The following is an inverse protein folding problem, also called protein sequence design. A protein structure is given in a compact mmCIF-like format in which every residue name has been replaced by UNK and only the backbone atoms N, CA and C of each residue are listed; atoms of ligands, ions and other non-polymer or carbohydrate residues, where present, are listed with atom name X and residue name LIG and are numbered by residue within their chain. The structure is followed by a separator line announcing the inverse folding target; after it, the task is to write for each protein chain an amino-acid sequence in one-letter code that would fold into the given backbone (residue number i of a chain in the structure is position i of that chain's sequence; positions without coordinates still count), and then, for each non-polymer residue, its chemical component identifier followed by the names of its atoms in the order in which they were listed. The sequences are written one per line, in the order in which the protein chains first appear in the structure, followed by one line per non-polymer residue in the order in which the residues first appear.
data_IF_475017272249
#
_entry.id   IF_475017272249
#
_cell.length_a   1.000
_cell.length_b   1.000
_cell.length_c   1.000
_cell.angle_alpha   90.00
_cell.angle_beta   90.00
_cell.angle_gamma   90.00
#
_symmetry.space_group_name_H-M   'P 1'
#
loop_
_entity.id
_entity.type
_entity.pdbx_description
1 polymer ?
#
# COMPACT_ATOMS: atom_id res chain seq x y z
N UNK A 1 8.50 -28.96 -26.47
CA UNK A 1 8.72 -29.47 -25.10
C UNK A 1 10.05 -28.70 -24.06
N UNK A 2 10.28 -29.03 -22.91
CA UNK A 2 11.07 -28.77 -21.96
C UNK A 2 11.68 -29.79 -21.70
N UNK A 3 12.92 -30.01 -20.85
CA UNK A 3 13.95 -31.42 -20.58
C UNK A 3 14.53 -31.05 -19.24
N UNK A 4 13.24 -31.28 -17.82
CA UNK A 4 14.08 -31.50 -16.94
C UNK A 4 14.33 -32.58 -16.21
N UNK A 5 15.73 -32.87 -16.14
CA UNK A 5 16.15 -33.86 -16.09
C UNK A 5 16.32 -34.97 -16.92
N UNK A 6 15.79 -36.13 -16.61
CA UNK A 6 15.86 -36.96 -17.76
C UNK A 6 14.49 -37.13 -18.57
N UNK A 7 13.54 -36.52 -18.25
CA UNK A 7 12.42 -36.87 -18.28
C UNK A 7 11.89 -35.72 -19.38
N UNK A 8 11.42 -35.56 -20.81
CA UNK A 8 10.87 -34.75 -21.80
C UNK A 8 9.21 -34.45 -21.52
N UNK A 9 8.95 -33.07 -21.59
CA UNK A 9 7.21 -32.44 -20.77
C UNK A 9 7.05 -31.74 -21.44
N UNK A 10 6.02 -31.23 -22.04
CA UNK A 10 5.14 -30.32 -22.37
C UNK A 10 5.11 -29.29 -21.93
N UNK A 11 5.44 -28.10 -22.58
CA UNK A 11 5.81 -26.89 -21.99
C UNK A 11 4.33 -25.84 -22.34
N UNK A 12 3.81 -25.51 -21.12
CA UNK A 12 2.76 -24.82 -21.54
C UNK A 12 3.10 -23.23 -21.40
N UNK A 13 2.80 -22.59 -22.84
CA UNK A 13 3.02 -20.97 -22.97
C UNK A 13 2.41 -19.96 -21.79
N UNK A 14 1.42 -20.32 -21.28
CA UNK A 14 0.68 -19.71 -20.06
C UNK A 14 1.64 -20.22 -18.36
N UNK A 15 2.72 -20.97 -18.60
CA UNK A 15 3.40 -21.79 -17.22
C UNK A 15 4.59 -20.22 -16.91
N UNK A 16 4.02 -19.54 -15.35
CA UNK A 16 4.53 -18.79 -14.80
C UNK A 16 5.13 -18.96 -13.46
N UNK A 17 6.47 -18.66 -13.24
CA UNK A 17 7.45 -19.44 -12.18
C UNK A 17 7.80 -18.13 -11.08
N UNK A 18 7.59 -18.52 -9.95
CA UNK A 18 8.39 -17.92 -9.06
C UNK A 18 9.12 -18.43 -7.78
N UNK A 19 10.25 -17.90 -7.40
CA UNK A 19 10.57 -18.73 -5.94
C UNK A 19 11.08 -17.54 -5.33
N UNK A 20 10.51 -17.65 -3.73
CA UNK A 20 10.99 -16.95 -3.10
C UNK A 20 12.04 -17.40 -1.41
N UNK A 21 12.76 -16.29 -1.21
CA UNK A 21 13.38 -16.21 -0.39
C UNK A 21 13.49 -15.81 1.26
N UNK A 22 13.40 -16.50 2.21
CA UNK A 22 13.74 -15.54 3.57
C UNK A 22 14.79 -14.67 4.04
N UNK A 23 16.17 -15.01 2.81
CA UNK A 23 17.75 -14.38 3.02
C UNK A 23 17.38 -13.04 2.43
N UNK A 24 17.84 -12.25 3.58
CA UNK A 24 17.43 -10.17 2.63
C UNK A 24 18.56 -10.64 1.62
N UNK A 25 19.89 -10.85 1.94
CA UNK A 25 20.77 -10.51 0.38
C UNK A 25 21.41 -12.05 -0.17
N UNK A 26 21.19 -12.58 -0.09
CA UNK A 26 20.81 -14.05 -0.82
C UNK A 26 22.57 -13.95 -1.65
N UNK A 27 23.82 -14.39 -1.80
CA UNK A 27 25.07 -13.93 -2.62
C UNK A 27 24.42 -14.90 -3.98
N UNK A 28 23.25 -14.53 -5.23
CA UNK A 28 23.64 -15.20 -6.30
C UNK A 28 24.52 -15.26 -7.06
N UNK A 29 25.03 -16.13 -7.82
CA UNK A 29 26.26 -16.76 -8.88
C UNK A 29 25.78 -14.91 -10.15
N UNK A 30 26.63 -15.19 -10.91
CA UNK A 30 26.75 -13.96 -11.84
C UNK A 30 25.42 -14.78 -13.00
N UNK A 31 25.69 -16.63 -12.71
CA UNK A 31 25.04 -16.88 -14.20
C UNK A 31 23.22 -16.74 -13.40
N UNK A 32 23.22 -17.04 -12.27
CA UNK A 32 22.02 -16.77 -12.06
C UNK A 32 20.99 -15.42 -12.11
N UNK A 33 21.78 -14.80 -11.78
CA UNK A 33 21.51 -13.09 -11.90
C UNK A 33 21.46 -12.78 -13.19
N UNK A 34 22.00 -13.66 -14.60
CA UNK A 34 21.28 -13.13 -15.96
C UNK A 34 20.45 -14.02 -16.23
N UNK A 35 20.00 -15.01 -15.50
CA UNK A 35 18.90 -16.23 -16.04
C UNK A 35 16.99 -15.51 -15.68
N UNK A 36 17.52 -14.63 -14.15
CA UNK A 36 16.29 -14.57 -13.20
C UNK A 36 16.21 -13.46 -12.84
N UNK A 37 14.97 -12.51 -12.67
CA UNK A 37 14.62 -11.32 -12.06
C UNK A 37 14.76 -11.08 -10.85
N UNK A 38 15.87 -10.53 -9.83
CA UNK A 38 15.54 -10.61 -8.12
C UNK A 38 14.78 -9.38 -7.82
N UNK A 39 13.77 -9.56 -7.22
CA UNK A 39 13.11 -8.49 -6.57
C UNK A 39 13.31 -8.56 -5.15
N UNK A 40 13.96 -7.50 -4.72
CA UNK A 40 14.11 -7.33 -3.07
C UNK A 40 13.17 -6.56 -2.54
N UNK A 41 12.62 -7.56 -1.49
CA UNK A 41 11.35 -6.47 -0.80
C UNK A 41 11.76 -6.14 0.73
N UNK A 42 13.27 -5.65 0.82
CA UNK A 42 14.39 -5.33 2.41
C UNK A 42 13.26 -3.80 2.54
N UNK A 43 12.75 -3.85 3.91
CA UNK A 43 12.58 -2.85 4.58
C UNK A 43 13.15 -1.49 4.47
N UNK A 44 12.75 -0.83 4.26
CA UNK A 44 13.19 0.37 3.98
C UNK A 44 12.23 1.36 5.05
N UNK A 45 13.43 2.31 5.46
CA UNK A 45 13.33 2.81 7.05
C UNK A 45 11.81 3.96 7.14
N UNK A 46 12.09 4.59 5.69
CA UNK A 46 10.95 5.47 5.72
C UNK A 46 9.34 4.71 5.74
N UNK A 47 9.57 3.36 4.92
CA UNK A 47 8.40 2.90 4.89
C UNK A 47 7.70 1.90 6.12
N UNK A 48 8.97 1.70 6.72
CA UNK A 48 8.57 1.44 8.41
C UNK A 48 8.67 2.28 9.49
N UNK A 49 8.95 3.48 9.13
CA UNK A 49 8.13 4.92 9.86
C UNK A 49 6.81 4.48 9.81
N UNK A 50 6.83 4.90 8.64
CA UNK A 50 4.95 5.22 8.14
C UNK A 50 4.08 3.72 8.85
N UNK A 51 4.57 2.89 8.76
CA UNK A 51 4.10 1.47 9.50
C UNK A 51 3.91 1.95 11.13
N UNK A 52 4.84 1.88 11.63
CA UNK A 52 5.31 2.51 12.92
C UNK A 52 3.85 3.57 13.13
N UNK A 53 4.02 4.68 12.42
CA UNK A 53 3.17 5.45 13.32
C UNK A 53 1.59 5.21 13.02
N UNK A 54 1.42 4.08 11.69
CA UNK A 54 -0.15 3.66 11.84
C UNK A 54 -0.42 3.38 13.11
N UNK A 55 0.46 1.74 14.04
CA UNK A 55 0.57 1.09 14.84
C UNK A 55 0.32 2.21 15.64
N UNK A 56 0.88 3.63 16.28
CA UNK A 56 1.07 4.37 17.14
C UNK A 56 -0.18 5.25 17.27
N UNK A 57 -0.97 5.61 16.34
CA UNK A 57 -1.58 6.43 15.83
C UNK A 57 -3.40 5.48 16.21
N UNK A 58 -3.00 4.43 15.72
CA UNK A 58 -4.50 3.22 15.72
C UNK A 58 -4.43 2.66 17.84
N UNK A 59 -3.09 3.02 18.23
CA UNK A 59 -3.65 2.78 19.86
C UNK A 59 -3.61 3.97 20.30
N UNK A 60 -3.30 5.62 20.30
CA UNK A 60 -3.77 6.54 20.68
C UNK A 60 -4.70 7.12 20.35
N UNK A 61 -5.13 7.46 19.39
CA UNK A 61 -6.64 7.98 18.58
C UNK A 61 -6.94 6.48 17.42
N UNK A 62 -7.61 6.15 18.19
CA UNK A 62 -8.30 4.55 16.86
C UNK A 62 -9.22 5.43 16.27
N UNK A 63 -10.16 6.27 16.45
CA UNK A 63 -11.23 7.36 15.78
C UNK A 63 -10.36 8.10 14.49
N UNK A 64 -9.16 8.29 14.67
CA UNK A 64 -8.18 9.10 13.28
C UNK A 64 -7.80 8.21 12.48
N UNK A 65 -7.37 6.70 13.09
CA UNK A 65 -6.83 5.88 12.48
C UNK A 65 -8.22 5.44 11.37
N UNK A 66 -9.03 4.67 11.86
CA UNK A 66 -10.73 4.60 11.21
C UNK A 66 -11.36 5.50 10.12
N UNK A 67 -10.96 7.07 10.45
CA UNK A 67 -10.93 7.95 9.51
C UNK A 67 -10.42 7.91 7.98
N UNK A 68 -8.95 7.81 8.69
CA UNK A 68 -8.15 7.70 7.49
C UNK A 68 -7.98 6.24 6.61
N UNK A 69 -8.62 5.15 7.13
CA UNK A 69 -8.71 3.97 6.83
C UNK A 69 -9.93 3.80 5.57
N UNK A 70 -10.94 4.58 6.40
CA UNK A 70 -12.44 4.86 5.37
C UNK A 70 -12.13 5.32 4.19
N UNK A 71 -11.13 7.09 4.79
CA UNK A 71 -10.91 7.63 3.26
C UNK A 71 -10.13 7.30 2.44
N UNK A 72 -9.14 6.42 2.64
CA UNK A 72 -8.31 5.69 1.45
C UNK A 72 -9.21 4.34 0.71
N UNK A 73 -9.96 3.67 1.80
CA UNK A 73 -10.74 3.29 0.63
C UNK A 73 -11.83 3.93 -0.21
N UNK A 74 -12.54 4.71 0.61
CA UNK A 74 -12.92 6.25 -0.15
C UNK A 74 -12.48 6.63 -2.02
N UNK A 75 -11.32 7.16 -2.07
CA UNK A 75 -10.58 7.26 -2.53
C UNK A 75 -10.33 6.42 -3.52
N UNK A 76 -9.72 5.03 -3.61
CA UNK A 76 -9.60 4.22 -4.32
C UNK A 76 -10.84 3.30 -5.16
N UNK A 77 -11.74 3.93 -4.38
CA UNK A 77 -12.95 3.10 -4.92
C UNK A 77 -13.74 4.33 -5.65
N UNK A 78 -13.41 5.81 -5.62
CA UNK A 78 -13.84 7.03 -6.27
C UNK A 78 -13.29 6.78 -7.62
N UNK A 79 -11.81 6.51 -7.00
CA UNK A 79 -11.01 6.30 -8.75
C UNK A 79 -10.71 5.35 -9.53
N UNK A 80 -11.36 4.37 -9.40
CA UNK A 80 -11.80 2.84 -9.56
C UNK A 80 -12.99 3.55 -10.53
N UNK A 81 -14.09 4.04 -9.94
CA UNK A 81 -15.37 4.18 -10.61
C UNK A 81 -14.96 5.53 -11.61
N UNK A 82 -14.32 6.27 -11.75
CA UNK A 82 -13.45 7.27 -13.04
C UNK A 82 -13.21 6.58 -14.08
N UNK A 83 -12.08 5.87 -13.71
CA UNK A 83 -11.72 4.39 -14.62
C UNK A 83 -12.81 3.65 -15.41
N UNK A 84 -13.82 3.50 -14.42
CA UNK A 84 -15.03 2.46 -15.06
C UNK A 84 -15.63 3.29 -15.95
N UNK A 85 -16.22 4.19 -15.40
CA UNK A 85 -17.09 5.36 -16.60
C UNK A 85 -16.00 6.00 -17.77
N UNK A 86 -14.38 5.91 -17.70
CA UNK A 86 -14.08 6.19 -18.75
C UNK A 86 -13.90 5.54 -20.20
N UNK A 87 -14.03 4.19 -19.52
CA UNK A 87 -13.98 2.80 -20.12
C UNK A 87 -15.19 2.91 -21.32
N UNK A 88 -16.48 2.49 -20.26
CA UNK A 88 -17.96 2.74 -20.75
C UNK A 88 -18.20 3.43 -22.01
N UNK A 89 -17.33 4.83 -21.76
CA UNK A 89 -17.44 5.94 -22.83
C UNK A 89 -17.22 5.60 -24.02
N UNK A 90 -15.34 5.34 -24.21
CA UNK A 90 -14.90 4.51 -24.68
C UNK A 90 -14.96 3.78 -25.63
N UNK A 91 -16.18 2.55 -24.88
CA UNK A 91 -16.93 1.59 -25.16
C UNK A 91 -18.25 1.59 -26.36
N UNK A 92 -18.76 2.70 -25.68
CA UNK A 92 -19.74 2.97 -25.99
C UNK A 92 -19.44 4.29 -27.17
N UNK A 93 -18.96 4.72 -27.51
CA UNK A 93 -18.42 5.68 -28.81
C UNK A 93 -17.38 4.69 -29.18
N UNK A 94 -17.00 3.49 -29.12
CA UNK A 94 -16.63 2.22 -30.64
C UNK A 94 -17.83 1.72 -31.19
N UNK A 95 -18.72 1.28 -30.17
CA UNK A 95 -19.62 0.23 -30.82
C UNK A 95 -20.75 1.04 -31.61
N UNK A 96 -21.20 2.47 -30.75
CA UNK A 96 -21.94 3.06 -32.45
C UNK A 96 -21.47 2.77 -33.75
N UNK A 97 -22.28 2.94 -34.47
CA UNK A 97 -22.27 2.70 -36.30
C UNK A 97 -23.66 3.50 -36.56
N UNK A 98 -22.77 4.60 -37.27
CA UNK A 98 -24.21 5.89 -37.23
C UNK A 98 -23.59 7.24 -36.93
N UNK A 99 -24.54 8.05 -37.02
CA UNK A 99 -24.68 9.28 -36.11
C UNK A 99 -24.95 9.59 -34.80
N UNK A 100 -23.73 9.74 -34.03
CA UNK A 100 -23.82 9.93 -32.27
C UNK A 100 -25.34 10.78 -32.40
N UNK A 101 -25.48 11.50 -32.84
CA UNK A 101 -26.99 12.52 -32.67
C UNK A 101 -28.16 12.08 -32.60
N UNK A 102 -28.59 10.88 -33.38
CA UNK A 102 -29.33 10.10 -33.99
C UNK A 102 -29.54 9.18 -32.82
N UNK A 103 -28.61 8.84 -31.72
CA UNK A 103 -28.39 7.71 -30.83
C UNK A 103 -28.91 8.34 -29.51
N UNK A 104 -30.13 8.56 -29.18
CA UNK A 104 -30.91 9.30 -27.66
C UNK A 104 -30.40 8.47 -26.75
N UNK A 105 -30.49 7.16 -26.69
CA UNK A 105 -29.77 6.19 -25.84
C UNK A 105 -28.32 6.72 -25.27
N UNK A 106 -27.49 6.90 -26.40
CA UNK A 106 -26.12 7.00 -26.23
C UNK A 106 -26.16 8.09 -25.67
N UNK A 107 -26.69 9.51 -25.59
CA UNK A 107 -26.68 10.69 -25.27
C UNK A 107 -27.01 11.12 -24.27
N UNK A 108 -27.78 10.08 -23.72
CA UNK A 108 -28.53 10.02 -22.37
C UNK A 108 -27.47 9.75 -21.28
N UNK A 109 -27.34 8.39 -21.74
CA UNK A 109 -26.19 7.83 -21.32
C UNK A 109 -25.02 8.65 -21.27
N UNK A 110 -24.22 9.27 -22.15
CA UNK A 110 -23.07 10.33 -21.78
C UNK A 110 -23.19 11.41 -20.77
N UNK A 111 -24.72 11.95 -20.75
CA UNK A 111 -24.91 12.73 -20.02
C UNK A 111 -24.32 12.39 -18.84
N UNK A 112 -25.54 11.56 -18.40
CA UNK A 112 -24.95 10.74 -17.07
C UNK A 112 -23.45 10.49 -16.39
N UNK A 113 -23.21 9.77 -16.92
CA UNK A 113 -22.19 9.50 -16.64
C UNK A 113 -21.00 10.55 -16.96
N UNK A 114 -21.37 11.58 -17.01
CA UNK A 114 -20.64 13.21 -17.41
C UNK A 114 -21.23 13.80 -16.13
N UNK A 115 -22.05 13.45 -15.40
CA UNK A 115 -22.77 14.18 -14.02
C UNK A 115 -22.02 13.66 -13.20
N UNK A 116 -22.58 11.67 -13.03
CA UNK A 116 -21.69 11.15 -12.11
C UNK A 116 -20.18 10.97 -12.07
N UNK A 117 -19.56 11.19 -13.14
CA UNK A 117 -17.81 11.68 -13.34
C UNK A 117 -17.48 13.14 -12.56
N UNK A 118 -18.29 14.20 -12.68
CA UNK A 118 -18.34 15.41 -11.97
C UNK A 118 -18.25 15.32 -10.56
N UNK A 119 -19.49 14.29 -10.25
CA UNK A 119 -19.64 14.38 -8.62
C UNK A 119 -18.51 13.95 -7.78
N UNK A 120 -18.63 12.61 -8.97
CA UNK A 120 -17.43 11.46 -7.80
C UNK A 120 -15.67 12.67 -8.17
N UNK A 121 -15.55 13.34 -8.83
CA UNK A 121 -14.31 14.39 -9.23
C UNK A 121 -14.38 15.24 -7.84
N UNK A 122 -15.62 15.87 -7.60
CA UNK A 122 -15.93 17.04 -6.58
C UNK A 122 -15.56 16.27 -5.31
N UNK A 123 -16.37 15.33 -4.85
CA UNK A 123 -15.87 14.10 -3.56
C UNK A 123 -14.69 13.84 -3.67
N UNK A 124 -13.80 13.31 -4.56
CA UNK A 124 -12.29 13.13 -4.47
C UNK A 124 -11.41 14.07 -3.85
N UNK A 125 -11.65 15.58 -4.63
CA UNK A 125 -11.00 16.48 -3.72
C UNK A 125 -11.20 17.02 -2.48
N UNK A 126 -12.74 16.89 -2.04
CA UNK A 126 -13.04 16.67 -0.96
C UNK A 126 -11.87 15.71 -0.05
N UNK A 127 -12.13 14.67 -0.73
CA UNK A 127 -11.74 13.25 0.39
C UNK A 127 -10.04 13.93 0.61
N UNK A 128 -9.43 14.56 -0.74
CA UNK A 128 -7.82 14.65 -0.74
C UNK A 128 -7.46 15.75 -0.08
N UNK A 129 -8.38 17.14 0.28
CA UNK A 129 -8.39 17.69 1.18
C UNK A 129 -8.53 17.67 2.96
N UNK A 130 -9.70 16.78 3.11
CA UNK A 130 -9.84 16.10 4.40
C UNK A 130 -8.53 14.62 4.82
N UNK A 131 -7.60 14.39 3.72
CA UNK A 131 -6.75 13.46 4.06
C UNK A 131 -5.17 14.04 4.38
N UNK A 132 -5.42 15.48 3.90
CA UNK A 132 -4.18 16.36 4.47
C UNK A 132 -4.47 16.70 5.23
N UNK A 133 -5.72 16.81 6.09
CA UNK A 133 -6.00 17.66 7.21
C UNK A 133 -5.60 16.24 8.43
N UNK A 134 -6.24 14.97 7.95
CA UNK A 134 -6.04 13.90 8.99
C UNK A 134 -4.45 13.30 9.31
N UNK A 135 -3.57 13.44 7.53
CA UNK A 135 -2.20 13.22 7.87
C UNK A 135 -1.57 14.21 8.86
N UNK A 136 -2.25 15.37 8.70
CA UNK A 136 -1.08 16.58 9.88
C UNK A 136 -1.39 16.18 10.90
N UNK A 137 -2.81 15.72 11.32
CA UNK A 137 -3.29 15.25 12.31
C UNK A 137 -2.80 14.02 13.17
N UNK A 138 -2.22 12.97 12.61
CA UNK A 138 -1.07 12.40 12.34
C UNK A 138 0.36 12.57 12.97
N UNK A 139 1.20 13.46 12.27
CA UNK A 139 2.15 14.23 12.23
C UNK A 139 2.60 14.16 13.69
N UNK A 140 1.94 14.55 14.80
CA UNK A 140 2.23 15.16 16.27
C UNK A 140 2.43 13.88 16.60
N UNK A 141 2.05 12.05 16.09
CA UNK A 141 2.41 10.62 17.08
C UNK A 141 3.95 10.44 15.95
N UNK A 142 4.58 11.09 14.89
CA UNK A 142 5.31 10.96 14.03
C UNK A 142 6.81 10.86 14.61
N UNK A 143 7.10 11.45 15.90
CA UNK A 143 8.64 11.96 16.69
C UNK A 143 8.94 10.21 17.38
N UNK A 144 7.55 9.46 17.73
CA UNK A 144 7.42 8.12 18.23
C UNK A 144 7.68 7.17 17.51
N UNK A 145 7.27 7.12 16.17
CA UNK A 145 7.46 5.99 14.96
C UNK A 145 9.12 6.46 14.61
N UNK A 146 9.66 7.40 14.38
CA UNK A 146 10.92 7.37 13.72
C UNK A 146 12.08 6.97 14.85
N UNK A 147 11.97 7.32 16.24
CA UNK A 147 12.56 6.50 17.34
C UNK A 147 12.84 5.01 17.17
N UNK A 148 11.41 4.69 17.02
CA UNK A 148 10.87 3.54 16.89
C UNK A 148 11.72 2.46 15.70
N UNK A 149 11.38 3.32 14.64
CA UNK A 149 12.14 2.66 13.09
C UNK A 149 13.76 2.75 13.32
N UNK A 150 14.27 3.50 13.69
CA UNK A 150 15.42 3.36 14.16
C UNK A 150 16.20 2.30 14.87
N UNK A 151 15.60 2.31 16.01
CA UNK A 151 15.84 1.36 17.19
C UNK A 151 15.78 -0.52 16.24
N UNK A 152 14.63 -0.19 15.16
CA UNK A 152 14.50 -1.55 14.69
C UNK A 152 15.92 -1.81 13.63
N UNK A 153 15.92 -0.87 12.89
CA UNK A 153 17.38 -0.83 12.15
C UNK A 153 19.05 -1.38 13.01
N UNK A 154 18.70 -0.18 14.16
CA UNK A 154 20.29 -0.39 15.21
C UNK A 154 20.05 -2.28 15.71
N UNK A 155 19.01 -2.72 15.79
CA UNK A 155 18.64 -4.06 16.51
C UNK A 155 19.54 -5.18 14.29
N UNK A 156 18.27 -4.42 13.60
CA UNK A 156 19.28 -5.31 12.26
C UNK A 156 20.56 -5.53 12.17
N UNK A 157 20.99 -3.83 12.00
CA UNK A 157 22.42 -3.59 11.81
C UNK A 157 23.48 -4.67 13.07
N UNK A 158 23.02 -5.83 13.71
CA UNK A 158 23.71 -6.40 15.02
C UNK A 158 24.22 -7.74 14.55
N UNK A 159 23.25 -7.99 13.23
CA UNK A 159 23.51 -9.06 12.58
C UNK A 159 25.08 -9.51 12.16
N UNK A 160 25.37 -8.25 11.76
CA UNK A 160 26.78 -8.68 11.42
C UNK A 160 27.84 -8.53 12.11
N UNK A 161 27.41 -8.80 13.72
CA UNK A 161 28.38 -9.31 14.85
C UNK A 161 28.25 -10.19 14.94
N UNK A 162 27.09 -11.03 15.26
CA UNK A 162 26.77 -12.32 15.14
C UNK A 162 25.58 -12.93 15.03
N UNK A 163 25.72 -13.96 14.10
CA UNK A 163 24.71 -14.67 13.20
C UNK A 163 23.57 -14.98 13.98
N UNK A 164 23.82 -15.32 15.61
CA UNK A 164 22.24 -14.84 16.60
C UNK A 164 21.71 -14.11 16.52
N UNK A 165 22.33 -12.76 16.34
CA UNK A 165 21.53 -11.55 16.69
C UNK A 165 20.86 -11.52 15.42
N UNK A 166 20.00 -11.64 15.35
CA UNK A 166 18.60 -11.73 14.38
C UNK A 166 17.22 -11.92 14.75
N UNK A 167 16.69 -10.68 14.41
CA UNK A 167 14.88 -10.45 14.83
C UNK A 167 14.25 -10.09 13.84
N UNK A 168 13.18 -10.87 14.05
CA UNK A 168 12.23 -10.91 13.03
C UNK A 168 11.56 -9.74 12.92
N UNK A 169 10.92 -8.99 12.20
CA UNK A 169 10.14 -7.58 12.39
C UNK A 169 8.76 -7.72 12.74
N UNK A 170 8.56 -8.88 12.98
CA UNK A 170 6.98 -9.49 13.28
C UNK A 170 7.34 -9.39 14.80
N UNK A 171 8.13 -9.66 15.53
CA UNK A 171 8.58 -9.83 16.98
C UNK A 171 9.28 -8.54 17.82
N UNK A 172 9.94 -7.91 17.03
CA UNK A 172 9.76 -6.25 17.15
C UNK A 172 8.34 -5.60 16.67
N UNK A 173 7.62 -5.64 16.19
CA UNK A 173 5.99 -4.77 16.15
C UNK A 173 5.42 -5.24 17.23
N UNK A 174 5.39 -6.93 17.83
CA UNK A 174 4.43 -7.26 18.55
C UNK A 174 4.86 -6.90 20.48
N UNK A 175 6.43 -6.27 20.51
CA UNK A 175 7.35 -6.38 21.25
C UNK A 175 6.93 -4.67 21.27
N UNK A 176 6.27 -4.22 20.71
CA UNK A 176 6.37 -2.47 20.32
C UNK A 176 5.02 -2.05 20.85
N UNK A 177 4.52 -2.86 20.38
CA UNK A 177 2.59 -2.75 21.28
C UNK A 177 2.45 -3.12 22.32
N UNK A 178 2.96 -4.39 22.68
CA UNK A 178 3.18 -4.26 24.00
C UNK A 178 3.70 -3.27 24.75
N UNK A 179 4.43 -2.78 24.53
CA UNK A 179 5.54 -1.69 25.10
C UNK A 179 4.57 -0.35 25.24
N UNK A 180 4.05 -0.09 24.34
CA UNK A 180 2.63 1.23 24.43
C UNK A 180 1.73 0.56 25.24
N UNK A 181 0.97 -0.54 25.16
CA UNK A 181 -0.11 -1.38 26.20
C UNK A 181 0.32 -0.95 27.86
N UNK A 182 1.91 -1.20 28.20
CA UNK A 182 2.21 -1.59 29.44
C UNK A 182 2.72 -0.57 29.54
N UNK A 183 2.81 1.09 28.82
CA UNK A 183 3.32 2.41 29.34
C UNK A 183 2.36 3.40 29.75
N UNK A 184 2.87 3.88 31.41
CA UNK A 184 2.10 4.90 31.99
C UNK A 184 1.57 6.10 30.57
N UNK A 185 0.06 6.61 31.14
CA UNK A 185 -0.11 7.52 30.46
C UNK A 185 0.67 8.50 30.59
N UNK A 186 0.91 9.44 30.24
CA UNK A 186 1.47 10.64 29.93
C UNK A 186 0.71 11.57 30.81
N UNK A 187 1.00 12.64 31.81
CA UNK A 187 0.11 13.23 32.80
C UNK A 187 0.15 14.61 31.92
N UNK A 188 1.07 14.90 30.94
CA UNK A 188 1.02 16.05 30.03
C UNK A 188 0.47 16.80 28.75
N UNK A 189 -0.43 15.66 28.53
CA UNK A 189 -1.58 15.59 27.39
C UNK A 189 -2.97 16.32 27.46
N UNK A 190 -3.34 16.95 29.00
CA UNK A 190 -4.39 17.98 29.60
C UNK A 190 -4.34 19.11 29.63
N UNK A 191 -3.20 19.65 29.09
CA UNK A 191 -3.32 21.24 29.23
C UNK A 191 -3.12 21.98 27.80
N UNK A 192 -4.05 23.30 27.80
CA UNK A 192 -4.70 22.99 26.65
C UNK A 192 -5.38 22.98 25.58
N UNK A 193 -6.66 22.42 26.02
CA UNK A 193 -8.09 23.08 25.18
C UNK A 193 -8.34 24.47 26.01
#
# INVERSE_FOLDING_TARGET
MIRIGDKEIEYNPEFRFYITTKLSNPHYTPEISTKTTIVNFAVKEQGLEAQLLGIVVGKENPDLEEKKDSLVRSIADGKKKLVELEDEILRLLNETKGSLLDDEQLVNTLQASKVTSQEVSEQLQISEQTEVKIDAAREGYRPAAERVSILFFVLNDMGPIDPMYQFSLDSYIDQFKLSIDKSPRSQSWRRES
#
